data_IF_197070287675
#
_entry.id   IF_197070287675
#
_cell.length_a   1.000
_cell.length_b   1.000
_cell.length_c   1.000
_cell.angle_alpha   90.00
_cell.angle_beta   90.00
_cell.angle_gamma   90.00
#
_symmetry.space_group_name_H-M   'P 1'
#
loop_
_entity.id
_entity.type
_entity.pdbx_description
1 polymer ?
#
# COMPACT_ATOMS: atom_id res chain seq x y z
N UNK A 1 12.42 -9.95 -1.11
CA UNK A 1 13.57 -8.93 -1.83
C UNK A 1 15.02 -8.52 0.18
N UNK A 2 15.63 -8.59 0.30
CA UNK A 2 16.48 -8.14 1.04
C UNK A 2 16.26 -6.75 1.33
N UNK A 3 16.38 -5.83 0.31
CA UNK A 3 16.17 -4.23 0.40
C UNK A 3 15.34 -4.20 -0.44
N UNK A 4 14.37 -2.81 0.33
CA UNK A 4 13.18 -2.50 -0.07
C UNK A 4 13.08 -1.13 -0.40
N UNK A 5 13.81 -0.05 -0.90
CA UNK A 5 14.46 1.22 -0.79
C UNK A 5 13.38 1.91 -0.65
N UNK A 6 12.18 1.98 -1.16
CA UNK A 6 10.74 2.63 -1.08
C UNK A 6 9.54 2.37 -1.01
N UNK A 7 9.78 1.12 -0.16
CA UNK A 7 8.99 0.65 0.42
C UNK A 7 8.24 1.55 1.23
N UNK A 8 8.92 2.55 2.14
CA UNK A 8 8.12 3.68 2.91
C UNK A 8 7.05 4.50 2.45
N UNK A 9 7.28 4.86 0.60
CA UNK A 9 6.76 5.67 0.13
C UNK A 9 5.18 5.24 -0.23
N UNK A 10 4.39 6.54 -0.08
CA UNK A 10 2.60 6.21 -0.61
C UNK A 10 2.94 5.61 -2.40
N UNK A 11 2.09 5.05 -3.03
CA UNK A 11 2.36 5.22 -4.48
C UNK A 11 2.09 6.28 -5.68
N UNK A 12 1.15 7.17 -4.69
CA UNK A 12 1.58 8.94 -5.30
C UNK A 12 2.72 9.56 -4.83
N UNK A 13 3.11 9.58 -4.08
CA UNK A 13 4.72 9.79 -3.52
C UNK A 13 5.73 9.71 -4.21
N UNK A 14 5.64 8.15 -4.74
CA UNK A 14 6.41 7.09 -6.09
C UNK A 14 6.46 7.94 -7.32
N UNK A 15 5.13 8.26 -7.36
CA UNK A 15 4.91 9.38 -8.79
C UNK A 15 5.42 10.61 -8.68
N UNK A 16 5.00 11.02 -7.59
CA UNK A 16 5.89 12.89 -7.84
C UNK A 16 7.01 12.58 -7.59
N UNK A 17 7.98 11.37 -7.00
CA UNK A 17 9.43 11.10 -6.89
C UNK A 17 9.82 11.22 -8.55
N UNK A 18 9.20 10.14 -9.31
CA UNK A 18 9.37 10.04 -10.32
C UNK A 18 9.44 11.19 -11.43
N UNK A 19 8.31 12.32 -11.44
CA UNK A 19 8.73 13.78 -11.93
C UNK A 19 9.60 14.49 -11.72
N UNK A 20 9.69 14.23 -9.91
CA UNK A 20 10.60 15.55 -9.59
C UNK A 20 12.04 14.75 -10.13
N UNK A 21 12.22 13.40 -10.36
CA UNK A 21 13.97 13.13 -10.83
C UNK A 21 14.10 13.00 -12.42
N UNK A 22 12.60 14.00 -12.93
CA UNK A 22 12.74 13.93 -14.66
C UNK A 22 12.45 12.56 -15.11
N UNK A 23 12.06 11.44 -14.94
CA UNK A 23 11.50 10.59 -15.61
C UNK A 23 10.44 10.83 -16.60
N UNK A 24 10.62 9.99 -18.24
CA UNK A 24 9.95 10.42 -19.21
C UNK A 24 8.09 10.01 -19.11
N UNK A 25 7.84 11.07 -19.75
CA UNK A 25 6.45 11.24 -18.88
C UNK A 25 5.93 9.67 -19.29
N UNK A 26 5.77 9.30 -20.16
CA UNK A 26 5.30 7.85 -20.55
C UNK A 26 5.57 7.32 -18.98
N UNK A 27 6.72 7.38 -18.55
CA UNK A 27 6.58 6.30 -16.88
C UNK A 27 5.73 6.82 -15.78
N UNK A 28 5.48 8.28 -15.95
CA UNK A 28 4.94 8.54 -14.64
C UNK A 28 3.68 8.79 -14.64
N UNK A 29 2.92 8.48 -16.58
CA UNK A 29 1.45 8.87 -16.51
C UNK A 29 1.22 6.69 -16.79
N UNK A 30 2.12 5.66 -16.57
CA UNK A 30 1.91 4.73 -16.55
C UNK A 30 1.32 3.90 -15.56
N UNK A 31 -0.24 3.99 -16.03
CA UNK A 31 -0.82 3.27 -14.96
C UNK A 31 -0.34 1.57 -14.21
N UNK A 32 -0.47 1.30 -13.18
CA UNK A 32 -0.27 0.18 -12.90
C UNK A 32 -1.12 -1.02 -13.24
N UNK A 33 -0.81 -2.12 -13.80
CA UNK A 33 -1.86 -2.81 -14.13
C UNK A 33 -1.40 -4.61 -13.55
N UNK A 34 -2.10 -5.46 -13.54
CA UNK A 34 -1.82 -6.61 -13.18
C UNK A 34 -1.38 -7.85 -14.22
N UNK A 35 -0.10 -7.47 -14.62
CA UNK A 35 0.80 -8.35 -15.67
C UNK A 35 0.67 -9.63 -15.49
N UNK A 36 -0.14 -10.22 -14.72
CA UNK A 36 -0.05 -11.67 -14.38
C UNK A 36 -1.67 -12.23 -15.49
N UNK A 37 -2.73 -11.29 -15.31
CA UNK A 37 -3.89 -11.95 -15.61
C UNK A 37 -4.45 -11.22 -17.21
N UNK A 38 -5.08 -12.28 -17.52
CA UNK A 38 -5.56 -12.51 -18.94
C UNK A 38 -6.32 -11.63 -19.60
N UNK A 39 -6.48 -10.72 -18.66
CA UNK A 39 -7.35 -9.55 -18.93
C UNK A 39 -6.95 -8.51 -18.13
N UNK A 40 -7.09 -6.91 -18.84
CA UNK A 40 -6.50 -5.64 -18.43
C UNK A 40 -7.44 -5.12 -17.50
N UNK A 41 -6.97 -5.23 -16.39
CA UNK A 41 -7.31 -4.53 -15.02
C UNK A 41 -6.55 -3.75 -14.45
N UNK A 42 -6.99 -2.85 -14.01
CA UNK A 42 -6.32 -2.10 -13.27
C UNK A 42 -5.87 -2.90 -11.09
N UNK A 43 -4.99 -2.14 -11.05
CA UNK A 43 -4.69 -3.08 -9.63
C UNK A 43 -5.43 -2.14 -8.68
N UNK A 44 -5.64 -0.55 -8.93
CA UNK A 44 -6.55 0.10 -7.84
C UNK A 44 -8.55 -1.03 -8.15
N UNK A 45 -8.66 -1.31 -9.34
CA UNK A 45 -10.13 -2.21 -9.47
C UNK A 45 -9.90 -3.48 -9.19
N UNK A 46 -8.88 -4.16 -9.21
CA UNK A 46 -8.57 -5.58 -8.39
C UNK A 46 -8.39 -5.15 -6.23
N UNK A 47 -7.57 -4.59 -6.13
CA UNK A 47 -6.96 -4.41 -4.94
C UNK A 47 -7.47 -3.73 -4.03
N UNK A 48 -8.23 -3.05 -4.60
CA UNK A 48 -8.26 -1.66 -3.76
C UNK A 48 -10.37 -0.93 -4.35
N UNK A 49 -10.61 -0.26 -2.99
CA UNK A 49 -12.30 -0.03 -3.98
C UNK A 49 -11.82 1.58 -4.65
N UNK A 50 -10.97 2.00 -4.15
CA UNK A 50 -10.81 3.47 -4.67
C UNK A 50 -9.21 3.96 -4.97
N UNK A 51 -9.39 4.64 -6.11
CA UNK A 51 -8.48 5.06 -7.17
C UNK A 51 -7.30 5.35 -6.05
N UNK A 52 -5.78 5.19 -6.23
CA UNK A 52 -4.50 5.54 -5.66
C UNK A 52 -4.18 6.56 -4.73
N UNK A 53 -4.30 7.48 -5.66
CA UNK A 53 -4.54 8.91 -4.45
C UNK A 53 -5.87 8.73 -3.19
N UNK A 54 -6.86 7.98 -3.40
CA UNK A 54 -7.55 8.35 -2.68
C UNK A 54 -7.49 6.85 -1.28
N UNK A 55 -6.77 5.77 -2.06
CA UNK A 55 -6.00 4.81 -1.14
C UNK A 55 -5.23 5.55 -0.27
N UNK A 56 -4.51 5.80 -0.88
CA UNK A 56 -3.22 6.16 0.20
C UNK A 56 -3.77 7.46 1.09
N UNK A 57 -4.39 8.71 0.89
CA UNK A 57 -5.18 9.27 1.91
C UNK A 57 -5.50 8.53 2.82
N UNK A 58 -6.57 7.48 2.69
CA UNK A 58 -7.47 7.04 3.54
C UNK A 58 -5.83 5.74 4.15
N UNK A 59 -4.99 5.38 3.71
CA UNK A 59 -4.12 4.93 4.75
C UNK A 59 -3.47 5.16 5.24
N UNK A 60 -3.22 6.60 4.98
CA UNK A 60 -1.93 7.79 5.71
C UNK A 60 -2.96 8.49 7.05
N UNK A 61 -4.34 8.26 6.96
CA UNK A 61 -4.88 8.59 7.97
C UNK A 61 -5.47 7.70 8.63
N UNK A 62 -5.51 6.06 8.37
CA UNK A 62 -5.34 5.21 9.41
C UNK A 62 -4.43 5.46 10.11
N UNK A 63 -3.69 5.62 9.79
CA UNK A 63 -1.48 5.69 10.04
C UNK A 63 -1.67 6.58 11.18
N UNK A 64 -2.36 7.25 11.42
CA UNK A 64 -2.18 9.02 12.03
C UNK A 64 -3.54 8.65 12.80
N UNK A 65 -4.03 8.04 13.42
CA UNK A 65 -5.77 7.85 13.70
C UNK A 65 -6.83 8.83 13.37
N UNK A 66 -6.50 8.97 12.43
CA UNK A 66 -7.85 10.22 12.05
C UNK A 66 -8.91 9.16 11.98
N UNK A 67 -9.99 10.03 12.52
CA UNK A 67 -11.21 9.27 12.31
C UNK A 67 -11.96 8.90 10.44
N UNK A 68 -12.48 7.77 10.70
CA UNK A 68 -13.57 7.67 9.37
C UNK A 68 -14.39 8.83 8.62
N UNK A 69 -14.68 9.48 9.75
CA UNK A 69 -15.72 10.80 9.59
C UNK A 69 -15.11 11.34 8.58
N UNK A 70 -13.89 11.73 9.28
CA UNK A 70 -13.01 13.04 8.58
C UNK A 70 -12.54 12.47 7.02
N UNK A 71 -12.14 11.16 6.58
CA UNK A 71 -11.77 10.75 5.65
C UNK A 71 -12.96 10.76 4.83
N UNK A 72 -14.17 10.31 5.27
CA UNK A 72 -15.83 10.45 4.63
C UNK A 72 -15.70 11.86 3.92
N UNK A 73 -15.90 13.23 4.85
CA UNK A 73 -15.96 14.06 4.37
C UNK A 73 -14.84 14.49 3.43
N UNK A 74 -13.63 14.15 3.07
CA UNK A 74 -12.64 14.86 2.34
C UNK A 74 -12.47 13.60 1.01
N UNK A 75 -12.91 12.86 1.30
CA UNK A 75 -12.80 11.83 -0.26
C UNK A 75 -14.03 11.93 -0.73
N UNK A 76 -15.42 12.74 -0.54
CA UNK A 76 -16.20 12.52 -0.88
C UNK A 76 -17.19 11.17 -0.92
N UNK A 77 -17.00 10.38 0.39
CA UNK A 77 -17.64 9.00 0.53
C UNK A 77 -18.64 8.52 1.42
N UNK A 78 -19.32 8.14 1.50
CA UNK A 78 -20.12 7.97 2.75
C UNK A 78 -19.37 7.68 4.03
N UNK A 79 -20.00 7.61 5.39
CA UNK A 79 -19.20 6.85 6.68
C UNK A 79 -19.12 5.65 6.07
N UNK A 80 -19.58 5.04 6.34
CA UNK A 80 -19.97 3.29 5.42
C UNK A 80 -19.25 3.08 4.77
N UNK A 81 -18.57 3.28 3.89
CA UNK A 81 -17.72 3.25 3.17
C UNK A 81 -16.30 3.90 3.21
N UNK A 82 -15.73 4.70 4.11
CA UNK A 82 -14.65 4.85 5.13
C UNK A 82 -14.68 4.06 5.38
N UNK A 83 -15.68 3.67 6.59
CA UNK A 83 -15.45 2.40 7.71
C UNK A 83 -14.68 1.23 7.20
N UNK A 84 -15.70 0.88 6.07
CA UNK A 84 -15.49 -0.21 4.99
C UNK A 84 -13.56 -0.40 4.39
N UNK A 85 -13.86 0.97 3.93
CA UNK A 85 -11.90 0.91 3.97
C UNK A 85 -10.96 0.28 4.47
N UNK A 86 -11.57 1.34 5.63
CA UNK A 86 -10.49 1.06 7.29
C UNK A 86 -10.22 -0.54 7.61
N UNK A 87 -11.60 -1.09 7.64
CA UNK A 87 -11.70 -2.61 7.32
C UNK A 87 -10.77 -3.07 6.67
N UNK A 88 -10.92 -3.03 5.27
CA UNK A 88 -9.89 -3.63 4.56
C UNK A 88 -9.01 -3.74 4.43
N UNK A 89 -8.28 -2.49 5.04
CA UNK A 89 -6.58 -1.81 4.96
C UNK A 89 -6.15 -3.04 6.46
N UNK A 90 -7.06 -2.94 7.27
CA UNK A 90 -7.02 -3.82 8.41
C UNK A 90 -6.91 -5.35 8.79
N UNK A 91 -7.69 -5.74 7.51
CA UNK A 91 -7.69 -7.46 7.26
C UNK A 91 -6.52 -7.59 6.61
N UNK A 92 -5.95 -6.78 5.42
CA UNK A 92 -5.33 -6.86 4.29
C UNK A 92 -3.76 -7.03 4.95
N UNK A 93 -3.90 -6.20 6.21
CA UNK A 93 -2.78 -6.26 7.04
C UNK A 93 -2.16 -7.32 7.95
N UNK A 94 -3.35 -7.79 8.47
CA UNK A 94 -3.23 -8.97 9.27
C UNK A 94 -2.87 -10.19 8.24
N UNK A 95 -3.15 -10.39 7.23
CA UNK A 95 -3.69 -11.58 6.09
C UNK A 95 -1.78 -11.42 5.90
N UNK A 96 -1.38 -10.18 5.87
CA UNK A 96 0.26 -9.97 5.08
C UNK A 96 1.14 -10.05 5.86
N UNK A 97 0.63 -10.11 7.38
CA UNK A 97 1.71 -9.57 7.88
C UNK A 97 2.78 -10.65 8.41
N UNK A 98 2.86 -11.93 8.04
CA UNK A 98 4.14 -12.87 7.66
C UNK A 98 5.33 -12.54 6.72
N UNK A 99 4.40 -11.89 5.78
CA UNK A 99 5.12 -11.44 4.56
C UNK A 99 6.63 -10.22 5.17
N UNK A 100 6.01 -9.42 6.20
CA UNK A 100 7.08 -8.47 7.20
C UNK A 100 7.95 -9.37 8.31
N UNK A 101 7.41 -10.42 8.32
CA UNK A 101 8.60 -11.24 9.94
C UNK A 101 9.73 -11.45 9.11
N UNK A 102 10.29 -11.77 10.46
CA UNK A 102 11.53 -12.43 10.15
C UNK A 102 11.64 -14.59 9.40
N UNK A 103 12.26 -15.01 9.11
CA UNK A 103 12.03 -16.53 9.25
C UNK A 103 11.72 -17.22 10.80
N UNK A 104 10.92 -17.94 11.25
CA UNK A 104 11.10 -18.66 12.34
C UNK A 104 11.88 -19.72 11.78
N UNK A 105 12.94 -19.98 12.92
CA UNK A 105 13.60 -20.89 12.71
C UNK A 105 13.62 -21.99 13.66
N UNK A 106 13.53 -23.41 12.80
CA UNK A 106 13.40 -24.57 13.86
C UNK A 106 14.24 -24.88 15.18
N UNK A 107 15.47 -24.35 14.90
CA UNK A 107 16.26 -24.62 16.13
C UNK A 107 17.46 -23.37 15.89
N UNK A 108 18.21 -23.25 17.05
CA UNK A 108 19.02 -22.03 16.90
C UNK A 108 20.37 -22.23 15.80
N UNK A 109 20.34 -21.06 15.32
CA UNK A 109 21.67 -21.19 14.14
C UNK A 109 22.58 -20.21 15.17
N UNK A 110 23.78 -21.01 15.64
CA UNK A 110 24.42 -20.20 16.68
C UNK A 110 25.60 -18.43 15.49
N UNK A 111 25.90 -19.13 14.87
CA UNK A 111 26.90 -18.24 13.52
C UNK A 111 25.59 -16.86 12.82
N UNK A 112 24.90 -17.12 13.32
CA UNK A 112 23.34 -15.87 12.93
C UNK A 112 23.47 -14.92 14.16
N UNK A 113 23.42 -14.13 13.98
CA UNK A 113 23.17 -13.01 15.01
C UNK A 113 21.77 -12.19 14.88
N UNK A 114 20.63 -12.62 14.73
CA UNK A 114 19.58 -12.28 14.53
C UNK A 114 18.65 -11.36 14.70
N UNK A 115 19.02 -11.04 16.30
CA UNK A 115 18.99 -10.03 17.19
C UNK A 115 19.13 -8.23 15.96
N UNK A 116 18.13 -7.88 16.37
CA UNK A 116 17.99 -6.35 15.72
C UNK A 116 18.55 -5.51 16.56
#
# INVERSE_FOLDING_TARGET
ADVKPIAHLYKSQVYGMARHLGLPERVCAAVPTTDTYSLAQGQDEFYFALPYRSMDLALWSLNHGVAATEVARVLDISLAEAEAVYADIAAKRRTTRYLHLAPVLAGEVPELDLHP
#
